data_IF_800011418155
#
_entry.id   IF_800011418155
#
_cell.length_a   1.000
_cell.length_b   1.000
_cell.length_c   1.000
_cell.angle_alpha   90.00
_cell.angle_beta   90.00
_cell.angle_gamma   90.00
#
_symmetry.space_group_name_H-M   'P 1'
#
loop_
_entity.id
_entity.type
_entity.pdbx_description
1 polymer ?
#
# COMPACT_ATOMS: atom_id res chain seq x y z
N UNK A 1 -0.66 9.06 -33.25
CA UNK A 1 0.14 9.07 -33.41
C UNK A 1 1.09 9.69 -34.73
N UNK A 2 0.14 9.89 -35.51
CA UNK A 2 0.63 10.58 -36.53
C UNK A 2 1.24 11.47 -36.23
N UNK A 3 0.40 12.76 -35.36
CA UNK A 3 1.41 14.10 -35.21
C UNK A 3 2.65 14.37 -34.68
N UNK A 4 3.07 12.96 -34.17
CA UNK A 4 4.47 12.78 -34.04
C UNK A 4 5.58 12.80 -34.60
N UNK A 5 5.13 11.74 -35.93
CA UNK A 5 5.69 10.75 -37.32
C UNK A 5 7.36 11.64 -37.58
N UNK A 6 6.59 12.97 -38.06
CA UNK A 6 7.69 13.99 -38.66
C UNK A 6 8.54 14.53 -37.45
N UNK A 7 8.57 14.53 -36.57
CA UNK A 7 9.64 14.88 -35.47
C UNK A 7 10.21 13.33 -35.05
N UNK A 8 9.20 12.21 -34.93
CA UNK A 8 10.78 11.08 -34.85
C UNK A 8 11.36 10.99 -35.88
N UNK A 9 11.20 11.31 -37.25
CA UNK A 9 12.31 11.04 -38.64
C UNK A 9 13.33 11.66 -38.07
N UNK A 10 13.48 12.61 -37.46
CA UNK A 10 14.69 13.27 -36.80
C UNK A 10 15.57 12.94 -35.88
N UNK A 11 15.24 11.55 -35.35
CA UNK A 11 16.10 10.88 -34.50
C UNK A 11 16.31 9.51 -34.98
N UNK A 12 17.80 9.03 -34.79
CA UNK A 12 17.35 7.59 -34.92
C UNK A 12 17.32 6.86 -33.58
N UNK A 13 16.31 6.34 -33.69
CA UNK A 13 16.05 5.60 -32.00
C UNK A 13 15.21 4.02 -32.67
N UNK A 14 15.07 3.16 -31.24
CA UNK A 14 14.59 1.94 -31.24
C UNK A 14 13.55 1.72 -29.62
N UNK A 15 12.54 1.72 -30.44
CA UNK A 15 11.47 1.13 -29.30
C UNK A 15 11.50 -0.18 -28.32
N UNK A 16 11.64 0.15 -27.34
CA UNK A 16 12.21 -1.04 -26.71
C UNK A 16 11.66 -0.93 -24.98
N UNK A 17 10.64 -1.83 -24.98
CA UNK A 17 10.18 -1.87 -22.99
C UNK A 17 10.97 -2.36 -22.18
N UNK A 18 11.14 -1.26 -21.34
CA UNK A 18 11.88 -1.44 -20.02
C UNK A 18 10.39 -1.60 -18.79
N UNK A 19 10.93 -2.76 -18.05
CA UNK A 19 9.78 -3.13 -17.01
C UNK A 19 10.39 -1.94 -15.96
N UNK A 20 9.29 -1.84 -15.39
CA UNK A 20 9.41 -0.82 -14.21
C UNK A 20 10.31 -0.94 -13.00
N UNK A 21 10.51 -1.72 -13.23
CA UNK A 21 11.96 -1.74 -12.30
C UNK A 21 13.44 -1.57 -12.25
N UNK A 22 13.39 -1.19 -13.80
CA UNK A 22 14.72 -0.57 -14.49
C UNK A 22 14.59 0.36 -14.67
N UNK A 23 13.19 1.00 -14.27
CA UNK A 23 12.65 2.86 -14.40
C UNK A 23 13.24 3.79 -12.92
N UNK A 24 14.27 3.14 -12.59
CA UNK A 24 14.60 3.63 -11.27
C UNK A 24 14.92 5.51 -11.56
N UNK A 25 15.03 5.68 -12.39
CA UNK A 25 15.31 7.32 -12.69
C UNK A 25 14.02 8.12 -13.13
N UNK A 26 13.50 7.82 -14.41
CA UNK A 26 12.71 8.13 -14.71
C UNK A 26 11.21 7.87 -14.25
N UNK A 27 11.38 6.96 -13.58
CA UNK A 27 9.97 6.84 -12.68
C UNK A 27 9.86 7.82 -11.63
N UNK A 28 10.51 7.69 -10.61
CA UNK A 28 10.68 9.00 -9.70
C UNK A 28 11.12 10.31 -10.62
N UNK A 29 11.71 10.90 -11.27
CA UNK A 29 11.82 12.19 -12.23
C UNK A 29 10.53 12.48 -12.63
N UNK A 30 9.59 11.69 -13.11
CA UNK A 30 8.08 11.77 -14.01
C UNK A 30 7.21 12.43 -12.66
N UNK A 31 7.29 11.60 -11.26
CA UNK A 31 6.33 11.98 -10.45
C UNK A 31 6.81 13.34 -9.31
N UNK A 32 8.27 13.59 -9.49
CA UNK A 32 8.48 15.22 -9.04
C UNK A 32 7.01 15.88 -8.72
N UNK A 33 6.65 16.41 -8.26
CA UNK A 33 5.41 17.19 -7.72
C UNK A 33 6.06 18.59 -8.00
N UNK A 34 7.52 19.20 -7.70
CA UNK A 34 7.68 20.80 -7.91
C UNK A 34 8.17 20.47 -9.88
N UNK A 35 7.57 19.65 -10.60
CA UNK A 35 7.39 19.61 -12.34
C UNK A 35 6.05 19.91 -12.23
N UNK A 36 5.10 19.12 -10.98
CA UNK A 36 4.14 19.32 -11.44
C UNK A 36 3.07 20.59 -11.00
N UNK A 37 3.71 21.60 -10.27
CA UNK A 37 3.10 22.94 -9.49
C UNK A 37 3.54 24.00 -10.07
N UNK A 38 3.65 24.07 -11.72
CA UNK A 38 3.46 24.54 -12.93
C UNK A 38 2.17 24.62 -13.03
N UNK A 39 1.46 23.74 -12.57
CA UNK A 39 -0.20 23.48 -13.53
C UNK A 39 -1.07 23.26 -12.27
N UNK A 40 -1.41 24.45 -11.32
CA UNK A 40 -1.82 24.37 -10.13
C UNK A 40 -3.61 23.93 -10.66
N UNK A 41 -3.57 22.09 -10.91
CA UNK A 41 -5.55 22.13 -10.41
C UNK A 41 -5.91 21.76 -9.35
N UNK A 42 -6.53 22.64 -8.91
CA UNK A 42 -7.07 22.62 -7.69
C UNK A 42 -8.04 21.54 -7.11
N UNK A 43 -7.63 20.45 -7.77
CA UNK A 43 -8.39 18.86 -7.21
C UNK A 43 -7.81 18.37 -8.01
N UNK A 44 -6.41 17.97 -7.50
CA UNK A 44 -5.46 16.50 -7.39
C UNK A 44 -5.52 16.14 -5.83
N UNK A 45 -6.37 15.20 -5.44
CA UNK A 45 -6.20 14.34 -4.58
C UNK A 45 -4.69 13.38 -4.79
N UNK A 46 -3.44 13.84 -4.51
CA UNK A 46 -2.30 13.36 -4.53
C UNK A 46 -2.46 13.13 -3.16
N UNK A 47 -2.05 11.96 -3.01
CA UNK A 47 -1.61 10.93 -1.30
C UNK A 47 -0.20 11.36 -1.70
N UNK A 48 0.73 12.56 -1.26
CA UNK A 48 1.48 12.51 -1.14
C UNK A 48 1.79 12.42 0.24
N UNK A 49 2.36 11.41 0.72
CA UNK A 49 3.13 10.75 2.17
C UNK A 49 3.73 11.81 2.38
N UNK A 50 3.86 13.18 3.06
CA UNK A 50 4.36 14.25 3.62
C UNK A 50 3.95 14.30 5.31
N UNK A 51 5.48 13.42 5.11
CA UNK A 51 5.86 13.38 6.81
C UNK A 51 4.55 12.24 7.32
N UNK A 52 5.06 11.16 8.24
CA UNK A 52 3.80 10.57 9.38
C UNK A 52 3.53 11.01 10.00
N UNK A 53 2.53 12.24 10.15
CA UNK A 53 2.06 12.91 11.00
C UNK A 53 2.26 11.81 12.42
N UNK A 54 3.01 12.07 13.67
CA UNK A 54 2.58 11.72 14.55
C UNK A 54 1.01 11.46 14.88
N UNK A 55 0.33 10.03 14.48
CA UNK A 55 -1.00 10.33 14.57
C UNK A 55 -1.51 9.19 15.81
N UNK A 56 -2.51 9.32 16.51
CA UNK A 56 -2.57 8.48 17.54
C UNK A 56 -3.56 7.12 16.97
N UNK A 57 -4.05 7.45 15.64
CA UNK A 57 -5.02 6.24 14.51
C UNK A 57 -4.90 4.86 15.15
N UNK A 58 -3.06 4.24 15.26
CA UNK A 58 -2.46 3.13 15.34
C UNK A 58 -3.24 2.50 16.92
N UNK A 59 -2.49 3.49 17.81
CA UNK A 59 -2.64 3.63 18.65
C UNK A 59 -4.55 3.16 19.49
N UNK A 60 -4.99 4.18 18.87
CA UNK A 60 -6.93 4.34 19.14
C UNK A 60 -6.98 3.09 18.32
N UNK A 61 -6.62 2.30 17.30
CA UNK A 61 -7.01 1.08 16.29
C UNK A 61 -6.68 -0.23 17.64
N UNK A 62 -5.15 0.00 18.33
CA UNK A 62 -4.88 -1.49 19.09
C UNK A 62 -5.74 -0.87 20.38
N UNK A 63 -6.17 0.31 21.19
CA UNK A 63 -7.33 0.32 21.74
C UNK A 63 -8.54 -0.40 21.86
N UNK A 64 -8.93 -0.06 20.43
CA UNK A 64 -10.20 -0.53 20.02
C UNK A 64 -10.06 -2.20 19.58
N UNK A 65 -9.49 -2.68 19.52
CA UNK A 65 -9.43 -4.18 19.64
C UNK A 65 -9.71 -4.88 20.85
N UNK A 66 -9.31 -4.40 22.47
CA UNK A 66 -9.34 -4.48 23.45
C UNK A 66 -11.26 -4.65 23.35
N UNK A 67 -11.90 -4.17 22.73
CA UNK A 67 -13.49 -3.46 22.83
C UNK A 67 -13.96 -5.04 22.18
N UNK A 68 -13.20 -5.39 20.62
CA UNK A 68 -13.81 -6.26 20.03
C UNK A 68 -13.13 -7.97 20.28
N UNK A 69 -14.08 -8.39 20.46
CA UNK A 69 -14.51 -10.14 20.69
C UNK A 69 -13.94 -11.10 19.90
N UNK A 70 -14.08 -10.62 18.39
CA UNK A 70 -13.11 -11.22 16.97
C UNK A 70 -11.48 -11.07 17.33
N UNK A 71 -11.46 -9.79 17.01
CA UNK A 71 -10.08 -8.73 17.04
C UNK A 71 -9.14 -9.80 18.37
N UNK A 72 -9.43 -9.67 19.40
CA UNK A 72 -9.21 -10.80 20.85
C UNK A 72 -8.89 -11.82 20.33
N UNK A 73 -9.36 -12.81 19.94
CA UNK A 73 -9.46 -14.23 19.28
C UNK A 73 -8.31 -14.31 18.10
N UNK A 74 -8.48 -13.36 17.11
CA UNK A 74 -7.48 -13.43 16.48
C UNK A 74 -5.81 -13.09 16.83
N UNK A 75 -5.55 -12.04 17.47
CA UNK A 75 -4.52 -11.83 18.51
C UNK A 75 -4.03 -12.81 18.86
N UNK A 76 -4.80 -13.33 20.02
CA UNK A 76 -4.30 -14.96 20.75
C UNK A 76 -4.32 -15.66 20.48
N UNK A 77 -4.77 -15.85 19.07
CA UNK A 77 -4.11 -17.06 17.94
C UNK A 77 -3.18 -16.58 17.26
N UNK A 78 -3.02 -15.11 17.03
CA UNK A 78 -1.83 -15.26 15.84
C UNK A 78 -0.59 -14.39 16.71
N UNK A 79 -0.50 -14.90 18.45
CA UNK A 79 0.68 -14.78 19.22
C UNK A 79 1.09 -16.16 19.45
N UNK A 80 0.45 -17.16 19.11
CA UNK A 80 0.71 -19.00 19.11
C UNK A 80 0.16 -19.50 18.17
N UNK A 81 0.08 -19.47 16.98
CA UNK A 81 -0.41 -19.95 15.44
C UNK A 81 -0.51 -21.82 15.57
N UNK A 82 -1.20 -22.28 16.07
CA UNK A 82 -1.32 -23.83 16.07
C UNK A 82 -2.52 -24.08 15.64
N UNK A 83 -2.71 -25.32 14.94
CA UNK A 83 -4.28 -25.80 14.63
C UNK A 83 -5.15 -26.33 15.56
N UNK A 84 -4.68 -26.39 17.07
CA UNK A 84 -5.37 -26.27 18.13
C UNK A 84 -5.76 -25.14 18.61
N UNK A 85 -4.99 -24.05 18.60
CA UNK A 85 -5.05 -23.04 18.49
C UNK A 85 -6.22 -22.58 17.68
N UNK A 86 -6.40 -22.58 16.16
CA UNK A 86 -7.41 -22.55 15.07
C UNK A 86 -8.54 -23.32 15.26
N UNK A 87 -8.54 -24.07 15.76
CA UNK A 87 -9.78 -25.23 16.40
C UNK A 87 -10.95 -24.54 17.83
N UNK A 88 -9.88 -23.58 18.16
CA UNK A 88 -10.37 -22.82 19.37
C UNK A 88 -11.42 -21.61 18.80
N UNK A 89 -10.99 -20.87 17.65
CA UNK A 89 -11.23 -19.75 16.82
C UNK A 89 -13.02 -19.94 16.92
N UNK A 90 -14.36 -19.16 16.82
CA UNK A 90 -15.23 -18.95 16.38
C UNK A 90 -14.95 -19.23 14.77
N UNK A 91 -16.20 -20.37 14.17
CA UNK A 91 -16.25 -21.14 12.92
C UNK A 91 -16.29 -20.12 11.71
N UNK A 92 -16.63 -18.76 11.61
CA UNK A 92 -16.64 -17.72 10.81
C UNK A 92 -14.86 -17.27 10.98
N UNK A 93 -14.37 -17.51 12.03
CA UNK A 93 -12.88 -16.70 12.11
C UNK A 93 -11.43 -17.45 11.99
N UNK A 94 -11.93 -19.29 11.65
CA UNK A 94 -11.25 -20.34 11.11
C UNK A 94 -11.29 -20.24 9.64
N UNK A 95 -12.17 -19.55 8.94
CA UNK A 95 -12.29 -19.81 7.65
C UNK A 95 -11.45 -18.68 7.34
N UNK A 96 -11.21 -17.45 7.96
CA UNK A 96 -10.39 -16.33 7.34
C UNK A 96 -9.23 -16.07 8.62
N UNK A 97 -8.77 -16.92 9.22
CA UNK A 97 -7.73 -17.07 10.18
C UNK A 97 -6.14 -16.86 8.89
N UNK A 98 -6.24 -17.31 8.23
CA UNK A 98 -5.00 -17.44 6.67
C UNK A 98 -5.09 -16.17 6.52
N UNK A 99 -5.88 -15.06 6.66
CA UNK A 99 -5.79 -13.71 5.51
C UNK A 99 -4.89 -12.83 6.64
N UNK A 100 -5.63 -13.05 7.90
CA UNK A 100 -4.67 -12.38 8.69
C UNK A 100 -3.35 -12.05 9.34
N UNK A 101 -2.41 -11.45 9.41
CA UNK A 101 -1.10 -11.65 10.12
C UNK A 101 -0.42 -10.63 10.88
N UNK A 102 -0.24 -10.73 12.46
CA UNK A 102 0.27 -9.69 13.27
C UNK A 102 1.53 -8.99 13.11
N UNK A 103 1.51 -7.76 12.67
CA UNK A 103 2.95 -7.50 13.06
C UNK A 103 2.65 -5.80 14.12
N UNK A 104 3.51 -5.93 15.10
CA UNK A 104 3.11 -4.61 15.82
C UNK A 104 2.21 -4.72 16.33
N UNK A 105 1.21 -5.91 16.74
CA UNK A 105 0.18 -5.73 17.55
C UNK A 105 -1.14 -5.32 16.37
N UNK A 106 -0.60 -5.03 15.25
CA UNK A 106 -1.50 -4.86 13.88
C UNK A 106 -2.17 -6.29 13.57
N UNK A 107 -3.37 -6.39 13.33
CA UNK A 107 -4.02 -7.20 12.41
C UNK A 107 -4.30 -7.23 10.90
N UNK A 108 -3.09 -7.15 10.15
CA UNK A 108 -2.76 -7.40 8.96
C UNK A 108 -3.28 -8.05 7.71
#
# INVERSE_FOLDING_TARGET
MARWLSFFAEYDFRVEYKPGRLNVVADPLSRRTDYAAKTADANRIGVERVSTPSSSLIDDVKAAYASDADAKQLLSYASSPSDEARRKLAPHLRARAHRYRVHEELLL
#
